data_IF_155234235394
#
_entry.id   IF_155234235394
#
_cell.length_a   1.000
_cell.length_b   1.000
_cell.length_c   1.000
_cell.angle_alpha   90.00
_cell.angle_beta   90.00
_cell.angle_gamma   90.00
#
_symmetry.space_group_name_H-M   'P 1'
#
loop_
_entity.id
_entity.type
_entity.pdbx_description
1 polymer ?
#
# COMPACT_ATOMS: atom_id res chain seq x y z
N UNK A 1 8.58 9.63 -16.09
CA UNK A 1 8.01 8.11 -16.16
C UNK A 1 6.55 8.47 -16.31
N UNK A 2 6.17 8.49 -17.84
CA UNK A 2 4.56 8.56 -17.92
C UNK A 2 3.82 7.40 -17.79
N UNK A 3 3.25 7.42 -16.26
CA UNK A 3 2.02 6.62 -16.26
C UNK A 3 1.37 6.32 -17.03
N UNK A 4 1.10 4.98 -17.75
CA UNK A 4 -0.14 4.77 -18.77
C UNK A 4 -1.57 4.86 -17.73
N UNK A 5 -2.24 5.57 -18.90
CA UNK A 5 -3.25 5.65 -18.38
C UNK A 5 -4.10 4.18 -17.82
N UNK A 6 -4.78 4.06 -17.00
CA UNK A 6 -5.76 2.51 -17.38
C UNK A 6 -4.98 1.67 -16.33
N UNK A 7 -3.38 1.60 -16.18
CA UNK A 7 -2.72 0.72 -15.74
C UNK A 7 -2.74 0.11 -14.26
N UNK A 8 -3.27 1.48 -13.92
CA UNK A 8 -3.32 1.70 -11.99
C UNK A 8 -4.79 2.18 -11.66
N UNK A 9 -5.67 1.58 -10.97
CA UNK A 9 -7.11 1.26 -11.40
C UNK A 9 -7.40 1.43 -9.40
N UNK A 10 -8.36 1.80 -9.40
CA UNK A 10 -8.58 1.98 -7.57
C UNK A 10 -10.37 0.90 -7.88
N UNK A 11 -10.61 0.01 -7.08
CA UNK A 11 -11.49 -0.11 -7.05
C UNK A 11 -12.27 0.57 -5.46
N UNK A 12 -13.32 1.27 -5.88
CA UNK A 12 -13.79 2.10 -4.18
C UNK A 12 -14.77 1.15 -3.70
N UNK A 13 -14.65 1.39 -2.68
CA UNK A 13 -15.14 0.71 -1.06
C UNK A 13 -16.92 1.06 -1.77
N UNK A 14 -17.69 0.20 -1.61
CA UNK A 14 -19.31 0.66 -1.46
C UNK A 14 -19.68 0.92 -2.77
N UNK A 15 -19.23 1.02 -3.86
CA UNK A 15 -19.15 1.60 -4.90
C UNK A 15 -19.45 0.53 -6.17
N UNK A 16 -17.97 -0.34 -5.24
CA UNK A 16 -17.89 -2.13 -6.45
C UNK A 16 -17.12 -1.42 -8.44
N UNK A 17 -17.40 0.17 -8.71
CA UNK A 17 -16.53 0.78 -9.99
C UNK A 17 -15.35 0.47 -9.24
N UNK A 18 -14.40 0.33 -10.74
CA UNK A 18 -13.15 0.57 -11.01
C UNK A 18 -12.96 1.51 -11.76
N UNK A 19 -12.18 2.45 -11.12
CA UNK A 19 -11.31 3.74 -11.79
C UNK A 19 -10.49 3.70 -11.96
N UNK A 20 -9.84 4.20 -13.04
CA UNK A 20 -8.36 4.81 -13.29
C UNK A 20 -7.98 5.62 -12.15
N UNK A 21 -6.30 5.64 -11.75
CA UNK A 21 -6.04 6.42 -10.67
C UNK A 21 -4.93 7.52 -11.61
N UNK A 22 -5.07 8.72 -11.00
CA UNK A 22 -4.32 10.11 -12.13
C UNK A 22 -3.59 10.29 -10.78
N UNK A 23 -2.40 11.20 -10.99
CA UNK A 23 -1.85 12.06 -10.28
C UNK A 23 -2.66 12.89 -9.28
N UNK A 24 -2.54 12.74 -7.91
CA UNK A 24 -3.22 13.83 -7.25
C UNK A 24 -4.86 13.05 -6.70
N UNK A 25 -4.97 11.98 -7.07
CA UNK A 25 -6.30 11.34 -6.60
C UNK A 25 -6.17 10.94 -5.60
N UNK A 26 -6.98 10.73 -4.67
CA UNK A 26 -6.79 10.32 -3.02
C UNK A 26 -7.43 8.63 -3.44
N UNK A 27 -7.20 7.84 -2.12
CA UNK A 27 -7.51 6.63 -1.82
C UNK A 27 -7.96 6.10 -0.53
N UNK A 28 -9.29 5.80 0.04
CA UNK A 28 -9.39 5.97 1.49
C UNK A 28 -9.55 4.74 1.68
N UNK A 29 -9.70 4.43 2.84
CA UNK A 29 -9.62 3.01 4.09
C UNK A 29 -10.74 1.62 3.58
N UNK A 30 -10.21 0.83 2.79
CA UNK A 30 -11.39 -0.03 1.74
C UNK A 30 -11.29 -0.25 0.72
N UNK A 31 -10.90 0.64 -0.18
CA UNK A 31 -10.39 0.95 -1.65
C UNK A 31 -9.52 -0.05 -1.63
N UNK A 32 -9.57 -0.73 -2.94
CA UNK A 32 -8.43 -1.61 -3.28
C UNK A 32 -8.17 -1.11 -4.49
N UNK A 33 -6.40 -0.80 -4.16
CA UNK A 33 -5.35 -0.47 -5.20
C UNK A 33 -5.05 -1.90 -6.47
N UNK A 34 -5.30 -1.68 -7.52
CA UNK A 34 -5.46 -2.87 -8.61
C UNK A 34 -4.29 -1.90 -9.71
N UNK A 35 -3.07 -2.60 -9.55
CA UNK A 35 -1.81 -2.58 -10.95
C UNK A 35 -1.80 -3.71 -12.10
N UNK A 36 -1.31 -2.94 -13.22
CA UNK A 36 -1.21 -4.10 -14.35
C UNK A 36 0.02 -4.17 -14.53
N UNK A 37 0.21 -5.08 -15.78
CA UNK A 37 1.54 -5.75 -15.89
C UNK A 37 2.56 -4.28 -15.70
N UNK A 38 2.23 -3.18 -15.85
CA UNK A 38 3.25 -1.73 -16.15
C UNK A 38 2.81 -0.88 -15.41
N UNK A 39 1.55 -1.06 -14.30
CA UNK A 39 1.10 -0.12 -13.50
C UNK A 39 1.92 -0.26 -12.08
N UNK A 40 2.36 1.18 -12.17
CA UNK A 40 3.23 1.35 -10.78
C UNK A 40 2.87 2.05 -9.98
N UNK A 41 2.72 2.28 -9.27
CA UNK A 41 1.88 3.60 -8.12
C UNK A 41 2.78 3.81 -7.34
N UNK A 42 2.81 5.26 -6.54
CA UNK A 42 3.46 5.53 -5.41
C UNK A 42 2.05 6.70 -4.23
N UNK A 43 1.94 6.02 -3.11
CA UNK A 43 0.93 6.44 -2.77
C UNK A 43 1.97 7.23 -1.23
N UNK A 44 1.32 8.40 -1.22
CA UNK A 44 1.99 9.29 -0.09
C UNK A 44 0.71 9.45 1.28
N UNK A 45 0.99 9.01 2.18
CA UNK A 45 0.03 9.15 3.38
C UNK A 45 0.55 10.41 4.29
N UNK A 46 -0.56 11.14 4.31
CA UNK A 46 -0.28 13.36 4.54
C UNK A 46 0.13 12.96 6.36
N UNK A 47 -0.12 12.17 6.96
CA UNK A 47 0.23 12.29 8.32
C UNK A 47 0.08 10.52 9.15
N UNK A 48 0.74 9.82 9.61
CA UNK A 48 2.59 10.60 9.69
C UNK A 48 2.75 10.37 7.88
N UNK A 49 3.52 10.92 7.64
CA UNK A 49 4.33 11.12 6.07
C UNK A 49 4.44 9.45 6.32
N UNK A 50 4.35 8.82 5.31
CA UNK A 50 4.68 7.76 4.94
C UNK A 50 4.69 7.26 3.53
N UNK A 51 5.01 6.51 2.72
CA UNK A 51 4.95 6.46 1.52
C UNK A 51 5.03 4.49 1.25
N UNK A 52 4.06 4.31 0.36
CA UNK A 52 3.79 3.22 0.06
C UNK A 52 4.08 2.91 -1.94
N UNK A 53 4.74 2.05 -2.24
CA UNK A 53 5.38 2.09 -3.55
C UNK A 53 4.56 0.75 -3.69
N UNK A 54 3.77 0.45 -4.85
CA UNK A 54 2.70 -0.58 -5.24
C UNK A 54 3.28 -1.00 -6.51
N UNK A 55 3.86 -1.86 -6.56
CA UNK A 55 4.92 -2.86 -7.61
C UNK A 55 4.02 -3.08 -8.94
N UNK A 56 4.11 -3.18 -10.07
CA UNK A 56 3.31 -4.16 -11.30
C UNK A 56 2.56 -5.28 -10.45
N UNK A 57 1.44 -5.95 -11.63
CA UNK A 57 1.12 -7.04 -10.94
C UNK A 57 0.21 -7.11 -9.83
N UNK A 58 0.47 -6.60 -8.86
CA UNK A 58 -0.09 -6.14 -7.38
C UNK A 58 -1.73 -5.91 -7.07
N UNK A 59 -2.53 -6.16 -6.16
CA UNK A 59 -3.32 -5.96 -5.96
C UNK A 59 -3.28 -5.88 -4.22
N UNK A 60 -3.94 -4.72 -3.44
CA UNK A 60 -3.64 -4.03 -2.28
C UNK A 60 -5.22 -3.16 -1.71
N UNK A 61 -5.44 -3.65 -0.79
CA UNK A 61 -6.57 -3.36 -0.17
C UNK A 61 -6.17 -2.50 0.75
N UNK A 62 -6.44 -1.04 1.08
CA UNK A 62 -5.75 0.16 2.17
C UNK A 62 -6.59 -0.35 3.47
N UNK A 63 -5.90 -0.23 4.64
CA UNK A 63 -6.32 -0.72 5.60
C UNK A 63 -6.55 0.55 6.24
N UNK A 64 -7.93 0.59 7.15
CA UNK A 64 -8.05 2.22 7.81
C UNK A 64 -9.39 2.47 8.41
N UNK A 65 -9.35 3.41 8.78
CA UNK A 65 -10.52 4.38 9.32
C UNK A 65 -10.78 5.82 9.23
N UNK A 66 -11.88 6.05 8.85
CA UNK A 66 -11.78 8.06 9.08
C UNK A 66 -12.43 8.15 10.27
N UNK A 67 -12.13 9.24 10.81
CA UNK A 67 -12.03 9.48 12.23
C UNK A 67 -12.62 10.55 12.01
N UNK A 68 -13.46 11.26 12.35
CA UNK A 68 -14.10 12.67 12.02
C UNK A 68 -13.63 12.92 10.77
N UNK A 69 -13.03 14.53 10.42
CA UNK A 69 -12.41 14.59 9.24
C UNK A 69 -11.36 14.29 8.72
N UNK A 70 -10.40 13.45 9.96
CA UNK A 70 -8.98 12.66 9.28
C UNK A 70 -9.32 11.05 8.73
N UNK A 71 -8.42 10.87 8.04
CA UNK A 71 -7.81 9.55 7.75
C UNK A 71 -7.47 9.36 8.48
N UNK A 72 -7.39 7.88 8.63
CA UNK A 72 -6.04 6.77 9.25
C UNK A 72 -5.94 5.64 8.97
N UNK A 73 -4.67 5.77 7.71
CA UNK A 73 -4.42 4.30 7.76
C UNK A 73 -3.46 3.38 8.59
N UNK A 74 -3.69 1.91 9.11
CA UNK A 74 -3.89 1.28 9.83
C UNK A 74 -2.99 0.38 9.30
N UNK A 75 -3.05 -0.11 8.02
CA UNK A 75 -2.31 -1.22 7.40
C UNK A 75 -3.01 -1.32 5.74
N UNK A 76 -2.34 -2.45 5.17
CA UNK A 76 -2.81 -3.05 4.06
C UNK A 76 -2.58 -3.96 3.90
N UNK A 77 -3.55 -4.87 3.03
CA UNK A 77 -3.65 -6.35 2.78
C UNK A 77 -3.19 -6.10 1.36
N UNK A 78 -2.46 -7.10 1.11
CA UNK A 78 -2.08 -7.16 -0.48
C UNK A 78 -2.22 -8.81 -0.33
N UNK A 79 -3.29 -8.93 -1.82
CA UNK A 79 -3.58 -9.80 -1.76
C UNK A 79 -3.10 -10.56 -3.16
N UNK A 80 -2.11 -9.86 -3.99
CA UNK A 80 -1.19 -10.52 -4.84
C UNK A 80 -0.08 -9.67 -5.18
N UNK A 81 1.37 -9.68 -5.52
CA UNK A 81 2.79 -8.68 -5.63
C UNK A 81 3.11 -8.01 -5.16
N UNK A 82 3.62 -7.25 -5.06
CA UNK A 82 4.87 -6.80 -4.25
C UNK A 82 4.53 -4.89 -3.57
N UNK A 83 4.63 -4.97 -2.56
CA UNK A 83 4.40 -3.79 -1.77
C UNK A 83 5.68 -3.24 -1.23
N UNK A 84 6.27 -1.78 -1.45
CA UNK A 84 7.45 -1.63 -0.52
C UNK A 84 6.61 -0.40 0.18
N UNK A 85 7.34 -0.69 1.95
CA UNK A 85 6.30 0.52 2.72
C UNK A 85 7.53 1.69 2.88
N UNK A 86 7.79 2.95 3.30
CA UNK A 86 8.85 3.45 3.70
C UNK A 86 8.20 4.50 5.26
N UNK A 87 8.02 3.45 6.56
CA UNK A 87 7.35 4.53 7.69
C UNK A 87 8.47 5.25 7.98
N UNK A 88 7.70 6.59 8.22
CA UNK A 88 8.74 7.50 9.49
C UNK A 88 8.87 7.03 10.48
N UNK A 89 10.31 7.33 11.06
CA UNK A 89 10.64 6.79 12.52
C UNK A 89 9.35 7.22 13.51
N UNK A 90 9.20 7.01 14.15
CA UNK A 90 8.31 7.03 15.60
C UNK A 90 6.60 7.43 15.31
N UNK A 91 5.93 7.22 13.80
CA UNK A 91 4.99 6.67 13.88
C UNK A 91 3.71 5.72 14.20
N UNK A 92 2.70 5.84 14.29
CA UNK A 92 2.05 4.64 14.65
C UNK A 92 2.01 3.21 13.85
N UNK A 93 2.04 2.06 14.81
CA UNK A 93 2.04 1.05 13.95
C UNK A 93 1.47 0.41 12.65
N UNK A 94 1.98 0.50 12.00
CA UNK A 94 1.14 0.11 10.41
C UNK A 94 1.40 -1.43 10.10
N UNK A 95 0.13 -2.63 9.98
CA UNK A 95 0.27 -3.33 9.56
C UNK A 95 0.12 -3.89 8.06
N UNK A 96 1.41 -4.81 8.14
CA UNK A 96 0.83 -5.37 6.86
C UNK A 96 0.46 -7.14 6.59
N UNK A 97 -0.61 -6.98 6.06
CA UNK A 97 -1.41 -8.70 6.03
C UNK A 97 -1.00 -8.96 4.54
N UNK A 98 -0.49 -10.20 4.82
CA UNK A 98 -0.37 -10.85 3.04
C UNK A 98 -1.27 -12.09 3.44
N UNK A 99 -2.54 -11.52 3.12
CA UNK A 99 -4.05 -12.53 2.38
C UNK A 99 -3.56 -13.92 2.49
N UNK A 100 -3.67 -14.77 3.43
CA UNK A 100 -3.25 -16.09 3.30
C UNK A 100 -3.10 -17.34 2.06
N UNK A 101 -2.09 -17.06 1.31
CA UNK A 101 -1.85 -18.01 0.33
C UNK A 101 -0.50 -18.28 0.67
N UNK A 102 0.17 -19.67 0.66
CA UNK A 102 1.74 -19.65 0.13
C UNK A 102 1.83 -19.58 -1.44
N UNK A 103 2.93 -19.05 -0.98
CA UNK A 103 3.84 -18.61 -2.90
C UNK A 103 4.83 -18.27 -2.39
N UNK A 104 6.09 -19.45 -2.43
CA UNK A 104 7.53 -19.42 -2.83
C UNK A 104 8.47 -19.32 -1.73
N UNK A 105 9.47 -19.86 -0.93
CA UNK A 105 10.88 -19.53 -0.56
C UNK A 105 11.53 -18.47 -1.52
N UNK A 106 11.32 -17.18 -1.37
CA UNK A 106 12.72 -16.27 -2.12
C UNK A 106 12.31 -14.76 -2.12
N UNK A 107 11.47 -14.08 -1.61
CA UNK A 107 11.64 -12.80 -1.47
C UNK A 107 11.67 -12.01 0.08
N UNK A 108 12.71 -11.81 0.43
CA UNK A 108 12.80 -11.27 1.25
C UNK A 108 11.91 -10.06 1.97
N UNK A 109 11.17 -9.88 2.71
CA UNK A 109 10.73 -8.67 3.70
C UNK A 109 11.79 -8.33 4.48
N UNK A 110 12.59 -7.04 3.96
CA UNK A 110 13.33 -6.06 4.35
C UNK A 110 12.77 -5.49 5.55
N UNK A 111 12.87 -6.14 6.64
CA UNK A 111 12.38 -4.91 7.95
C UNK A 111 14.28 -4.31 8.21
N UNK A 112 14.26 -3.04 8.11
CA UNK A 112 15.33 -1.87 8.76
C UNK A 112 14.42 -2.04 10.22
N UNK A 113 14.84 -2.88 11.43
CA UNK A 113 14.12 -2.15 12.52
C UNK A 113 15.64 -1.37 12.83
N UNK A 114 15.33 -0.32 13.14
CA UNK A 114 16.17 1.08 13.33
C UNK A 114 15.90 0.43 15.01
N UNK A 115 17.60 0.11 15.24
CA UNK A 115 17.42 -0.31 17.08
C UNK A 115 18.12 -1.27 17.15
N UNK A 116 19.41 -1.01 17.42
CA UNK A 116 20.55 -2.04 17.98
C UNK A 116 20.22 -2.64 18.64
N UNK A 117 20.81 -4.47 18.22
CA UNK A 117 21.83 -5.68 19.01
C UNK A 117 22.78 -5.64 18.34
N UNK A 118 24.33 -5.26 18.70
CA UNK A 118 25.30 -6.08 18.42
C UNK A 118 25.58 -7.55 19.55
N UNK A 119 25.50 -8.61 19.37
CA UNK A 119 26.02 -9.89 20.04
C UNK A 119 27.12 -9.98 19.76
N UNK A 120 27.94 -9.58 21.16
CA UNK A 120 29.56 -10.39 22.05
C UNK A 120 29.54 -11.79 21.32
#
# INVERSE_FOLDING_TARGET
MTLVAGDVNVVRVGKGSSVPLYGRDYVFPGDRVVTGADGRVELTMQKPNRTARIERATVVTMEGRVVGDRLSLSGAQVDTGDVWIETASGGLPFALDLGTRRGSPGRKVWWPLAGEHRPV
#
